data_IF_411824677859
#
_entry.id   IF_411824677859
#
_cell.length_a   1.000
_cell.length_b   1.000
_cell.length_c   1.000
_cell.angle_alpha   90.00
_cell.angle_beta   90.00
_cell.angle_gamma   90.00
#
_symmetry.space_group_name_H-M   'P 1'
#
loop_
_entity.id
_entity.type
_entity.pdbx_description
1 polymer ?
#
# COMPACT_ATOMS: atom_id res chain seq x y z
N UNK A 1 24.69 20.56 1.76
CA UNK A 1 24.03 21.38 2.69
C UNK A 1 23.98 20.95 4.13
N UNK A 2 24.27 21.71 5.39
CA UNK A 2 24.31 21.58 6.60
C UNK A 2 23.81 22.35 7.34
N UNK A 3 22.62 21.81 7.78
CA UNK A 3 21.81 22.94 9.04
C UNK A 3 22.32 22.67 11.09
N UNK A 4 22.75 23.50 11.44
CA UNK A 4 23.07 24.05 12.79
C UNK A 4 21.74 24.07 13.53
N UNK A 5 21.99 22.97 14.98
CA UNK A 5 20.65 22.92 15.22
C UNK A 5 20.91 23.28 16.83
N UNK A 6 20.10 24.47 17.33
CA UNK A 6 20.77 25.02 18.56
C UNK A 6 19.46 24.80 19.49
N UNK A 7 19.51 24.27 20.47
CA UNK A 7 18.46 23.84 21.59
C UNK A 7 18.76 24.57 22.84
N UNK A 8 17.49 25.23 23.42
CA UNK A 8 17.93 25.66 24.92
C UNK A 8 16.23 25.34 25.53
N UNK A 9 16.13 25.33 26.77
CA UNK A 9 14.84 24.54 27.61
C UNK A 9 13.77 25.21 27.04
N UNK A 10 13.22 24.31 26.26
CA UNK A 10 11.84 24.63 25.52
C UNK A 10 11.46 25.46 24.44
N UNK A 11 13.30 25.52 23.37
CA UNK A 11 12.79 25.66 21.84
C UNK A 11 14.56 25.69 21.75
N UNK A 12 13.81 25.11 20.26
CA UNK A 12 14.84 24.39 19.38
C UNK A 12 14.79 25.38 18.32
N UNK A 13 15.99 25.94 17.71
CA UNK A 13 16.38 26.83 15.98
C UNK A 13 16.59 26.14 15.49
N UNK A 14 16.33 25.68 14.19
CA UNK A 14 17.25 25.50 13.38
C UNK A 14 17.26 26.36 12.39
N UNK A 15 18.77 26.54 11.83
CA UNK A 15 19.45 27.62 10.50
C UNK A 15 20.12 26.01 9.28
N UNK A 16 19.62 26.48 8.39
CA UNK A 16 20.35 26.04 7.10
C UNK A 16 21.28 26.85 6.12
N UNK A 17 22.61 26.05 6.30
CA UNK A 17 23.61 26.79 5.67
C UNK A 17 23.96 25.84 4.65
N UNK A 18 23.62 26.57 3.18
CA UNK A 18 24.01 26.42 1.84
C UNK A 18 25.63 26.65 1.39
N UNK A 19 26.70 25.75 1.78
CA UNK A 19 27.92 26.50 1.57
C UNK A 19 27.99 26.20 -0.36
N UNK A 20 28.18 27.52 -0.74
CA UNK A 20 28.34 28.03 -2.27
C UNK A 20 29.78 27.37 -2.88
N UNK A 21 29.56 26.02 -3.71
CA UNK A 21 30.22 25.08 -4.52
C UNK A 21 30.07 25.41 -5.92
N UNK A 22 31.21 25.15 -6.47
CA UNK A 22 30.91 25.43 -8.15
C UNK A 22 30.18 23.69 -8.40
N UNK A 23 29.38 23.71 -8.87
CA UNK A 23 28.32 22.80 -9.21
C UNK A 23 28.84 21.50 -10.44
N UNK A 24 29.37 22.73 -11.48
CA UNK A 24 30.05 22.10 -13.22
C UNK A 24 32.02 21.42 -12.56
N UNK A 25 32.03 22.42 -11.47
CA UNK A 25 33.69 22.04 -11.20
C UNK A 25 33.35 20.33 -10.90
N UNK A 26 32.36 20.52 -9.66
CA UNK A 26 32.31 19.46 -8.79
C UNK A 26 31.70 18.10 -9.44
N UNK A 27 30.80 18.03 -10.45
CA UNK A 27 30.39 17.14 -11.46
C UNK A 27 31.34 16.64 -12.40
N UNK A 28 32.08 17.27 -12.91
CA UNK A 28 33.56 17.16 -13.92
C UNK A 28 34.29 16.24 -13.16
N UNK A 29 34.89 17.21 -12.07
CA UNK A 29 35.67 16.01 -10.98
C UNK A 29 35.33 14.93 -10.93
N UNK A 30 33.98 14.58 -10.51
CA UNK A 30 33.08 13.09 -9.72
C UNK A 30 33.28 12.01 -11.42
N UNK A 31 33.18 12.53 -12.42
CA UNK A 31 33.33 12.01 -13.36
C UNK A 31 34.44 11.70 -14.12
N UNK A 32 35.35 12.47 -13.49
CA UNK A 32 37.00 11.93 -13.85
C UNK A 32 37.54 11.23 -13.25
N UNK A 33 37.07 11.15 -12.20
CA UNK A 33 37.17 9.94 -10.74
C UNK A 33 36.56 8.46 -11.20
N UNK A 34 35.91 8.60 -12.45
CA UNK A 34 34.88 7.27 -12.68
C UNK A 34 33.95 6.77 -11.67
N UNK A 35 33.34 7.65 -10.99
CA UNK A 35 31.98 7.47 -9.82
C UNK A 35 30.99 7.65 -10.60
N UNK A 36 29.44 6.94 -10.50
CA UNK A 36 28.67 6.31 -11.06
C UNK A 36 27.74 8.28 -11.26
N UNK A 37 27.47 8.05 -12.24
CA UNK A 37 26.52 9.55 -12.98
C UNK A 37 25.52 10.01 -12.02
N UNK A 38 24.91 8.68 -10.58
CA UNK A 38 23.68 9.35 -9.88
C UNK A 38 24.42 10.26 -8.26
N UNK A 39 26.05 10.07 -9.02
CA UNK A 39 26.30 11.11 -8.04
C UNK A 39 26.58 12.88 -8.32
N UNK A 40 26.68 12.85 -9.62
CA UNK A 40 27.08 14.16 -10.45
C UNK A 40 25.22 14.84 -10.37
N UNK A 41 24.09 13.89 -10.33
CA UNK A 41 22.87 14.47 -10.29
C UNK A 41 22.94 14.96 -8.81
N UNK A 42 23.11 14.31 -7.87
CA UNK A 42 23.38 14.69 -6.30
C UNK A 42 23.41 16.64 -6.31
N UNK A 43 24.45 16.82 -6.61
CA UNK A 43 25.29 18.06 -6.71
C UNK A 43 24.14 18.95 -7.76
N UNK A 44 23.88 18.65 -9.03
CA UNK A 44 22.81 18.94 -10.04
C UNK A 44 21.75 19.77 -9.36
N UNK A 45 21.04 18.39 -9.16
CA UNK A 45 19.56 18.54 -8.01
C UNK A 45 19.27 19.27 -7.04
N UNK A 46 20.44 19.06 -6.07
CA UNK A 46 20.02 19.53 -4.55
C UNK A 46 19.66 18.37 -3.63
N UNK A 47 19.34 17.32 -4.60
CA UNK A 47 19.23 16.29 -4.04
C UNK A 47 19.52 15.09 -3.22
N UNK A 48 19.19 14.44 -2.04
CA UNK A 48 20.28 13.48 -1.50
C UNK A 48 19.96 12.33 -2.32
N UNK A 49 20.88 11.46 -1.77
CA UNK A 49 21.43 10.11 -2.65
C UNK A 49 20.02 9.35 -2.60
N UNK A 50 19.49 9.31 -1.57
CA UNK A 50 18.21 8.30 -1.01
C UNK A 50 17.44 8.54 -1.99
N UNK A 51 17.03 9.99 -2.38
CA UNK A 51 15.89 10.99 -3.28
C UNK A 51 16.42 10.77 -4.29
N UNK A 52 17.65 10.73 -5.47
CA UNK A 52 18.32 10.32 -6.76
C UNK A 52 18.12 8.89 -6.87
N UNK A 53 18.51 8.09 -6.45
CA UNK A 53 19.13 6.55 -6.74
C UNK A 53 17.42 5.57 -6.48
N UNK A 54 16.73 6.24 -5.78
CA UNK A 54 15.45 5.24 -5.74
C UNK A 54 16.30 4.43 -4.36
N UNK A 55 15.51 4.91 -2.83
CA UNK A 55 15.94 3.42 -1.85
C UNK A 55 15.98 2.56 -2.37
N UNK A 56 16.98 1.33 -2.22
CA UNK A 56 17.16 0.31 -2.54
C UNK A 56 16.07 -0.90 -2.66
N UNK A 57 15.17 -0.39 -1.34
CA UNK A 57 14.03 -0.75 -1.63
C UNK A 57 12.94 -0.45 -2.60
N UNK A 58 12.85 -0.02 -3.47
CA UNK A 58 12.11 0.91 -4.94
C UNK A 58 12.19 -0.27 -5.54
N UNK A 59 13.58 -0.81 -6.25
CA UNK A 59 13.80 -1.65 -7.35
C UNK A 59 13.12 -2.88 -7.11
N UNK A 60 13.47 -3.61 -5.80
CA UNK A 60 12.74 -4.95 -5.16
C UNK A 60 11.37 -4.89 -5.09
N UNK A 61 10.72 -3.63 -4.79
CA UNK A 61 9.50 -3.64 -4.37
C UNK A 61 8.58 -3.32 -5.82
N UNK A 62 9.36 -2.77 -6.74
CA UNK A 62 8.94 -2.46 -8.27
C UNK A 62 8.48 -3.68 -8.90
N UNK A 63 9.93 -4.77 -8.77
CA UNK A 63 9.51 -5.83 -8.89
C UNK A 63 8.33 -6.84 -8.38
N UNK A 64 8.15 -6.59 -7.37
CA UNK A 64 7.59 -7.66 -6.55
C UNK A 64 5.64 -7.12 -7.01
N UNK A 65 5.49 -6.15 -7.40
CA UNK A 65 4.31 -5.58 -7.77
C UNK A 65 4.22 -6.14 -9.01
N UNK A 66 5.25 -5.87 -10.24
CA UNK A 66 5.70 -6.19 -11.57
C UNK A 66 4.98 -7.97 -11.50
N UNK A 67 5.53 -8.64 -10.53
CA UNK A 67 5.38 -9.97 -10.68
C UNK A 67 3.90 -10.05 -10.06
N UNK A 68 2.88 -9.55 -9.27
CA UNK A 68 1.88 -9.70 -9.21
C UNK A 68 0.78 -9.47 -10.43
N UNK A 69 1.73 -8.13 -11.01
CA UNK A 69 0.63 -7.83 -12.15
C UNK A 69 0.79 -8.35 -13.18
N UNK A 70 1.70 -8.90 -13.42
CA UNK A 70 2.39 -10.44 -14.55
C UNK A 70 1.39 -11.40 -14.18
N UNK A 71 1.18 -11.98 -13.07
CA UNK A 71 0.63 -13.21 -12.69
C UNK A 71 -1.18 -12.81 -12.81
N UNK A 72 -1.47 -11.35 -12.57
CA UNK A 72 -2.77 -11.03 -12.36
C UNK A 72 -3.21 -11.41 -14.21
N UNK A 73 -2.53 -10.63 -14.71
CA UNK A 73 -2.74 -10.76 -16.45
C UNK A 73 -2.93 -12.54 -16.93
N UNK A 74 -2.11 -13.00 -16.73
CA UNK A 74 -1.65 -14.05 -17.02
C UNK A 74 -2.99 -15.42 -16.65
N UNK A 75 -3.56 -14.78 -15.50
CA UNK A 75 -4.19 -16.28 -14.92
C UNK A 75 -6.29 -15.27 -15.04
N UNK A 76 -6.76 -13.93 -14.98
CA UNK A 76 -7.33 -13.07 -14.92
C UNK A 76 -7.96 -12.58 -16.49
N UNK A 77 -6.68 -12.08 -17.28
CA UNK A 77 -6.80 -11.68 -18.34
C UNK A 77 -7.23 -10.07 -18.75
N UNK A 78 -7.51 -9.25 -17.20
CA UNK A 78 -7.64 -8.34 -17.21
C UNK A 78 -6.85 -7.95 -15.94
N UNK A 79 -6.14 -6.28 -15.49
CA UNK A 79 -5.63 -6.15 -14.39
C UNK A 79 -6.22 -4.95 -14.00
N UNK A 80 -7.70 -4.20 -14.77
CA UNK A 80 -8.36 -2.98 -14.33
C UNK A 80 -9.09 -2.70 -12.39
N UNK A 81 -9.63 -4.07 -12.16
CA UNK A 81 -10.05 -4.11 -11.07
C UNK A 81 -9.00 -4.51 -9.93
N UNK A 82 -7.97 -5.05 -10.17
CA UNK A 82 -6.73 -5.64 -9.34
C UNK A 82 -5.90 -3.89 -8.82
N UNK A 83 -5.82 -3.56 -9.89
CA UNK A 83 -5.36 -2.25 -10.15
C UNK A 83 -6.18 -0.99 -9.33
N UNK A 84 -7.26 -1.29 -9.85
CA UNK A 84 -8.16 0.18 -8.98
C UNK A 84 -8.16 -0.15 -7.32
N UNK A 85 -8.11 -1.36 -7.11
CA UNK A 85 -8.61 -1.76 -5.74
C UNK A 85 -7.30 -2.08 -5.20
N UNK A 86 -5.94 -1.87 -5.59
CA UNK A 86 -4.53 -1.81 -5.46
C UNK A 86 -4.68 -0.21 -4.98
N UNK A 87 -4.74 0.36 -5.75
CA UNK A 87 -5.36 2.07 -5.65
C UNK A 87 -5.94 2.76 -4.53
N UNK A 88 -7.20 2.29 -4.14
CA UNK A 88 -7.25 2.28 -3.39
C UNK A 88 -7.17 1.99 -1.71
N UNK A 89 -6.61 0.77 -2.10
CA UNK A 89 -6.31 0.32 -0.80
C UNK A 89 -4.95 1.23 -0.51
N UNK A 90 -4.23 1.52 -0.99
CA UNK A 90 -2.94 2.72 -0.92
C UNK A 90 -3.45 3.47 -0.07
N UNK A 91 -4.47 4.28 -0.86
CA UNK A 91 -5.05 5.65 -0.44
C UNK A 91 -5.55 5.46 0.84
N UNK A 92 -6.39 3.99 1.14
CA UNK A 92 -6.62 4.09 2.67
C UNK A 92 -5.44 3.75 4.02
N UNK A 93 -4.28 2.88 3.48
CA UNK A 93 -3.00 2.59 4.18
C UNK A 93 -2.75 4.21 4.48
N UNK A 94 -2.39 5.11 3.39
CA UNK A 94 -1.64 6.30 3.77
C UNK A 94 -2.32 7.32 4.44
N UNK A 95 -3.68 7.22 4.68
CA UNK A 95 -4.66 8.09 5.01
C UNK A 95 -4.70 7.35 6.80
N UNK A 96 -4.60 6.16 6.98
CA UNK A 96 -5.09 5.55 8.03
C UNK A 96 -3.86 5.45 8.76
N UNK A 97 -2.70 5.90 8.91
CA UNK A 97 -0.82 5.65 8.70
C UNK A 97 -1.32 6.05 10.72
N UNK A 98 -1.78 6.93 11.33
CA UNK A 98 -2.43 7.43 12.54
C UNK A 98 -2.72 6.42 13.66
N UNK A 99 -3.56 5.41 13.02
CA UNK A 99 -4.39 4.05 13.01
C UNK A 99 -3.43 2.69 13.47
N UNK A 100 -2.60 2.75 12.41
CA UNK A 100 -2.04 1.15 12.21
C UNK A 100 -0.72 1.21 12.46
N UNK A 101 -0.04 2.57 12.08
CA UNK A 101 1.19 2.80 12.41
C UNK A 101 2.62 2.10 11.70
N UNK A 102 1.81 1.55 10.93
CA UNK A 102 3.21 0.23 9.74
C UNK A 102 3.60 2.00 8.26
N UNK A 103 4.70 0.84 8.14
CA UNK A 103 5.77 1.83 7.39
C UNK A 103 5.92 0.89 6.22
N UNK A 104 6.49 1.75 4.81
CA UNK A 104 6.58 0.94 3.48
C UNK A 104 6.61 -0.40 3.22
N UNK A 105 7.17 -1.74 3.88
CA UNK A 105 7.10 -2.67 4.24
C UNK A 105 5.83 -3.27 3.79
N UNK A 106 5.05 -2.64 4.91
CA UNK A 106 4.06 -3.13 5.03
C UNK A 106 3.25 -2.96 4.12
N UNK A 107 3.26 -1.65 3.65
CA UNK A 107 2.30 -0.52 2.46
C UNK A 107 2.77 -1.45 1.39
N UNK A 108 3.74 -2.00 0.68
CA UNK A 108 4.23 -3.38 -0.11
C UNK A 108 3.65 -4.42 -0.39
N UNK A 109 3.26 -5.13 1.14
CA UNK A 109 2.18 -6.21 1.30
C UNK A 109 0.84 -5.86 0.62
N UNK A 110 0.72 -4.85 1.39
CA UNK A 110 -1.18 -4.10 1.27
C UNK A 110 -1.17 -4.33 -0.42
N UNK A 111 0.18 -4.25 -1.39
CA UNK A 111 -0.19 -3.56 -2.61
C UNK A 111 -0.38 -5.12 -3.21
N UNK A 112 0.75 -5.83 -3.24
CA UNK A 112 1.30 -7.10 -3.74
C UNK A 112 -0.35 -7.67 -3.26
N UNK A 113 -0.97 -7.71 -2.13
CA UNK A 113 -2.09 -8.69 -1.96
C UNK A 113 -2.98 -8.06 -2.46
N UNK A 114 -3.39 -6.67 -2.62
CA UNK A 114 -4.78 -6.29 -3.63
C UNK A 114 -4.52 -6.63 -4.65
N UNK A 115 -3.73 -6.57 -5.56
CA UNK A 115 -3.41 -6.97 -7.00
C UNK A 115 -3.56 -8.13 -6.80
N UNK A 116 -3.34 -9.46 -6.54
CA UNK A 116 -3.48 -11.24 -6.18
C UNK A 116 -4.56 -10.87 -5.58
N UNK A 117 -5.24 -10.68 -5.26
CA UNK A 117 -6.81 -10.79 -4.14
C UNK A 117 -7.84 -12.14 -4.72
N UNK A 118 -7.84 -11.62 -6.27
CA UNK A 118 -9.20 -12.31 -6.79
C UNK A 118 -8.90 -13.14 -8.09
N UNK A 119 -7.02 -13.40 -7.94
CA UNK A 119 -6.64 -14.34 -8.68
C UNK A 119 -7.00 -16.11 -8.94
N UNK A 120 -7.62 -16.43 -7.46
CA UNK A 120 -8.95 -17.45 -7.05
C UNK A 120 -10.10 -17.72 -8.34
N UNK A 121 -10.25 -16.62 -9.02
CA UNK A 121 -11.26 -16.57 -9.51
C UNK A 121 -11.16 -17.65 -11.35
N UNK A 122 -9.89 -17.79 -11.43
CA UNK A 122 -9.07 -19.09 -12.55
C UNK A 122 -9.30 -20.07 -12.05
N UNK A 123 -9.62 -20.24 -10.66
CA UNK A 123 -10.16 -21.75 -10.43
C UNK A 123 -11.81 -22.42 -10.18
N UNK A 124 -12.70 -21.05 -10.76
CA UNK A 124 -13.81 -21.54 -10.97
C UNK A 124 -14.82 -20.93 -10.02
N UNK A 125 -14.14 -19.67 -9.10
CA UNK A 125 -15.33 -18.75 -8.66
C UNK A 125 -15.72 -19.08 -7.31
N UNK A 126 -15.97 -20.20 -6.89
CA UNK A 126 -16.36 -20.83 -5.30
C UNK A 126 -15.41 -20.70 -4.60
N UNK A 127 -15.52 -20.08 -3.72
CA UNK A 127 -14.17 -19.71 -2.15
C UNK A 127 -12.81 -19.07 -2.88
N UNK A 128 -13.19 -18.62 -4.06
CA UNK A 128 -11.85 -17.91 -4.55
C UNK A 128 -10.73 -17.43 -3.50
N UNK A 129 -11.71 -16.86 -2.70
CA UNK A 129 -10.40 -16.44 -1.83
C UNK A 129 -9.73 -16.97 -0.99
N UNK A 130 -9.76 -18.37 -1.14
CA UNK A 130 -9.16 -19.35 -0.35
C UNK A 130 -8.30 -19.98 -1.60
N UNK A 131 -8.71 -20.32 -2.98
CA UNK A 131 -7.78 -20.22 -4.18
C UNK A 131 -6.77 -19.25 -4.46
N UNK A 132 -6.98 -17.89 -3.98
CA UNK A 132 -5.94 -16.98 -4.11
C UNK A 132 -4.68 -17.27 -3.12
N UNK A 133 -5.43 -17.73 -1.87
CA UNK A 133 -4.38 -17.97 -0.79
C UNK A 133 -3.01 -19.09 -1.64
N UNK A 134 -3.88 -20.36 -2.05
CA UNK A 134 -3.34 -21.34 -2.68
C UNK A 134 -2.06 -21.00 -3.59
N UNK A 135 -2.68 -20.43 -4.41
CA UNK A 135 -1.80 -19.88 -5.21
C UNK A 135 -0.60 -19.02 -5.36
N UNK A 136 -1.13 -17.95 -4.78
CA UNK A 136 -0.12 -17.19 -4.00
C UNK A 136 1.09 -18.04 -3.00
N UNK A 137 0.69 -18.62 -3.01
CA UNK A 137 1.42 -19.59 -1.56
C UNK A 137 2.38 -20.61 -2.59
N UNK A 138 1.61 -20.80 -4.31
CA UNK A 138 2.36 -22.39 -4.84
C UNK A 138 2.97 -21.78 -5.93
N UNK A 139 2.71 -20.59 -6.21
CA UNK A 139 3.30 -19.72 -7.83
C UNK A 139 4.53 -19.28 -7.50
N UNK A 140 5.49 -20.24 -8.61
CA UNK A 140 7.35 -19.97 -8.41
C UNK A 140 7.74 -18.21 -8.44
N UNK A 141 6.64 -18.30 -9.74
CA UNK A 141 7.03 -17.18 -10.71
C UNK A 141 6.79 -15.93 -9.54
N UNK A 142 6.19 -15.76 -8.45
CA UNK A 142 5.99 -14.89 -7.77
C UNK A 142 7.24 -14.90 -6.52
N UNK A 143 8.48 -13.98 -7.25
CA UNK A 143 10.04 -14.30 -6.73
C UNK A 143 9.94 -13.60 -4.99
N UNK A 144 8.99 -13.90 -4.08
CA UNK A 144 8.55 -13.43 -2.55
C UNK A 144 9.33 -14.78 -1.74
N UNK A 145 10.50 -13.78 -1.11
CA UNK A 145 10.70 -14.18 0.25
C UNK A 145 9.70 -15.19 1.57
N UNK A 146 9.64 -16.48 1.46
CA UNK A 146 8.85 -17.54 2.17
C UNK A 146 7.89 -16.19 3.07
N UNK A 147 8.60 -15.58 4.27
CA UNK A 147 7.71 -14.70 5.10
C UNK A 147 6.98 -13.48 4.39
N UNK A 148 7.73 -13.08 3.21
CA UNK A 148 6.64 -12.35 2.81
C UNK A 148 5.44 -12.68 2.24
N UNK A 149 5.84 -13.83 1.29
CA UNK A 149 5.03 -14.61 0.63
C UNK A 149 3.37 -15.16 1.21
N UNK A 150 3.87 -15.65 2.58
CA UNK A 150 2.69 -15.97 3.15
C UNK A 150 2.07 -15.18 4.13
N UNK A 151 2.50 -13.49 4.21
CA UNK A 151 2.05 -12.75 4.67
C UNK A 151 0.72 -12.19 3.61
N UNK A 152 1.35 -11.55 2.41
CA UNK A 152 0.69 -11.57 1.63
C UNK A 152 -0.45 -12.47 0.78
N UNK A 153 -0.37 -13.69 1.29
CA UNK A 153 -1.67 -14.67 0.51
C UNK A 153 -2.35 -15.14 1.78
N UNK A 154 -2.05 -14.36 3.09
CA UNK A 154 -2.94 -14.11 3.97
C UNK A 154 -4.16 -13.12 4.20
N UNK A 155 -3.74 -11.83 3.30
CA UNK A 155 -3.85 -10.28 3.38
C UNK A 155 -4.99 -11.01 2.56
N UNK A 156 -4.46 -11.33 1.24
CA UNK A 156 -5.03 -11.54 -0.03
C UNK A 156 -6.68 -12.92 0.47
N UNK A 157 -6.33 -13.76 1.03
CA UNK A 157 -7.82 -14.99 1.91
C UNK A 157 -8.74 -14.09 2.06
N UNK A 158 -8.13 -12.87 3.27
CA UNK A 158 -9.23 -12.52 4.20
C UNK A 158 -9.91 -11.13 3.77
N UNK A 159 -9.52 -10.53 2.50
CA UNK A 159 -10.42 -9.97 1.30
C UNK A 159 -11.97 -9.83 1.54
N UNK A 160 -12.44 -11.30 1.89
CA UNK A 160 -13.73 -11.18 1.75
C UNK A 160 -14.08 -12.46 2.75
N UNK A 161 -15.31 -12.55 3.35
CA UNK A 161 -16.27 -14.01 4.12
C UNK A 161 -15.62 -13.71 5.11
N UNK A 162 -15.08 -14.86 6.17
CA UNK A 162 -14.55 -15.24 7.08
C UNK A 162 -13.50 -14.20 7.76
N UNK A 163 -13.52 -13.99 8.93
CA UNK A 163 -12.25 -13.04 9.39
C UNK A 163 -10.92 -13.69 9.89
N UNK A 164 -9.77 -13.65 10.10
CA UNK A 164 -8.64 -14.10 10.66
C UNK A 164 -8.83 -14.60 11.85
N UNK A 165 -8.41 -16.01 11.75
CA UNK A 165 -8.49 -17.14 13.28
C UNK A 165 -8.01 -17.82 13.09
N UNK A 166 -7.81 -18.15 14.46
CA UNK A 166 -6.41 -19.58 15.19
C UNK A 166 -6.85 -20.48 14.79
N UNK A 167 -8.24 -21.08 14.15
CA UNK A 167 -8.65 -21.86 13.43
C UNK A 167 -7.99 -22.30 12.21
N UNK A 168 -7.75 -21.50 11.55
CA UNK A 168 -7.40 -21.15 10.07
C UNK A 168 -5.90 -21.91 10.13
N UNK A 169 -5.16 -22.84 9.37
CA UNK A 169 -3.65 -23.18 9.38
C UNK A 169 -2.69 -22.32 9.37
N UNK A 170 -2.71 -21.72 7.81
CA UNK A 170 -2.28 -20.32 7.38
C UNK A 170 -1.80 -19.22 7.96
N UNK A 171 -3.37 -19.40 9.24
CA UNK A 171 -3.08 -17.92 9.20
C UNK A 171 -2.17 -18.33 10.92
N UNK A 172 -2.54 -19.19 12.08
CA UNK A 172 -1.93 -19.74 12.92
C UNK A 172 -0.33 -19.95 13.24
N UNK A 173 0.06 -20.56 11.83
CA UNK A 173 1.48 -20.48 11.36
C UNK A 173 2.05 -18.95 10.75
N UNK A 174 1.32 -18.21 10.84
CA UNK A 174 2.38 -17.10 11.12
C UNK A 174 2.55 -16.31 12.55
N UNK A 175 3.93 -15.55 12.55
CA UNK A 175 4.49 -15.15 13.91
C UNK A 175 3.11 -14.30 14.38
N UNK A 176 2.98 -14.16 15.73
CA UNK A 176 2.47 -12.91 16.53
C UNK A 176 1.94 -11.43 15.52
N UNK A 177 3.29 -11.21 15.31
CA UNK A 177 3.57 -9.74 14.75
C UNK A 177 2.68 -9.62 13.26
N UNK A 178 2.88 -11.00 12.11
CA UNK A 178 2.44 -10.86 10.84
C UNK A 178 1.35 -11.44 11.33
N UNK A 179 0.53 -11.82 12.16
CA UNK A 179 -1.13 -12.00 12.50
C UNK A 179 -1.54 -10.70 12.66
N UNK A 180 -0.81 -9.81 13.40
CA UNK A 180 -1.69 -8.48 13.92
C UNK A 180 -1.70 -7.75 12.15
N UNK A 181 -0.32 -7.59 11.66
CA UNK A 181 -0.13 -6.99 10.32
C UNK A 181 -0.88 -7.28 9.46
N UNK A 182 -1.25 -8.66 8.79
CA UNK A 182 -1.79 -9.24 7.92
C UNK A 182 -3.26 -8.85 8.26
N UNK A 183 -3.95 -9.10 9.66
CA UNK A 183 -5.33 -8.38 10.25
C UNK A 183 -5.50 -6.87 9.68
N UNK A 184 -4.35 -6.07 10.08
CA UNK A 184 -4.91 -4.98 9.98
C UNK A 184 -4.84 -4.60 8.41
N UNK A 185 -4.02 -5.00 7.40
CA UNK A 185 -3.83 -4.50 6.07
C UNK A 185 -5.29 -5.88 5.62
N UNK A 186 -5.48 -6.97 5.71
CA UNK A 186 -6.49 -7.22 5.29
C UNK A 186 -8.33 -6.39 5.45
N UNK A 187 -7.81 -5.50 6.95
CA UNK A 187 -9.26 -4.89 7.26
C UNK A 187 -8.98 -3.98 6.27
N UNK A 188 -7.87 -3.16 6.04
CA UNK A 188 -8.29 -2.05 4.40
C UNK A 188 -8.24 -2.71 3.29
N UNK A 189 -8.05 -3.86 2.96
CA UNK A 189 -8.13 -3.99 1.49
C UNK A 189 -9.67 -4.65 1.29
N UNK A 190 -10.04 -5.27 2.37
CA UNK A 190 -12.09 -5.44 2.67
C UNK A 190 -12.59 -4.03 2.03
N UNK A 191 -12.03 -3.21 2.72
CA UNK A 191 -12.61 -1.97 2.44
C UNK A 191 -12.57 -1.42 0.94
N UNK A 192 -11.59 -1.37 0.65
CA UNK A 192 -11.18 -1.05 -0.99
C UNK A 192 -11.74 -1.92 -1.89
N UNK A 193 -11.78 -3.33 -1.39
CA UNK A 193 -12.35 -4.21 -2.59
C UNK A 193 -14.17 -4.28 -2.46
N UNK A 194 -14.39 -3.46 -0.98
CA UNK A 194 -15.63 -2.49 -1.16
C UNK A 194 -16.21 -1.86 -2.28
N UNK A 195 -15.31 -0.76 -2.13
CA UNK A 195 -15.72 0.68 -3.07
C UNK A 195 -15.17 0.59 -4.25
N UNK A 196 -14.73 -0.87 -5.28
CA UNK A 196 -14.97 -1.03 -6.60
C UNK A 196 -15.32 -2.42 -6.69
N UNK A 197 -16.49 -2.79 -5.76
CA UNK A 197 -17.73 -4.00 -5.98
C UNK A 197 -18.23 -4.07 -6.80
N UNK A 198 -18.44 -3.12 -7.50
CA UNK A 198 -19.19 -3.01 -8.85
C UNK A 198 -18.26 -3.16 -10.54
N UNK A 199 -16.95 -3.19 -9.99
CA UNK A 199 -15.91 -3.36 -10.73
C UNK A 199 -16.27 -2.00 -12.07
N UNK A 200 -16.53 -1.22 -12.01
CA UNK A 200 -17.34 0.64 -11.90
C UNK A 200 -16.06 1.20 -12.24
N UNK A 201 -14.76 1.13 -11.56
CA UNK A 201 -14.05 2.23 -10.80
C UNK A 201 -14.61 3.42 -10.88
N UNK A 202 -15.97 3.65 -9.94
CA UNK A 202 -16.52 4.71 -9.60
C UNK A 202 -16.04 5.71 -8.42
N UNK A 203 -15.89 4.98 -7.71
CA UNK A 203 -14.70 6.04 -6.41
C UNK A 203 -13.51 6.77 -7.65
N UNK A 204 -12.78 7.26 -7.95
CA UNK A 204 -11.56 7.83 -8.35
C UNK A 204 -10.30 8.03 -7.27
N UNK A 205 -10.77 8.56 -6.28
CA UNK A 205 -9.98 9.50 -5.59
C UNK A 205 -10.31 8.92 -3.75
N UNK A 206 -10.06 9.13 -2.63
CA UNK A 206 -10.94 8.64 -1.58
C UNK A 206 -9.61 9.93 -0.43
N UNK A 207 -10.37 10.07 0.45
CA UNK A 207 -9.47 10.75 1.93
C UNK A 207 -10.00 10.49 3.36
N UNK A 208 -8.91 10.07 3.99
CA UNK A 208 -9.69 9.73 5.12
C UNK A 208 -9.82 10.94 6.59
N UNK A 209 -10.67 10.63 7.35
CA UNK A 209 -10.31 11.65 8.43
C UNK A 209 -10.57 10.97 9.60
N UNK A 210 -9.80 10.82 10.27
CA UNK A 210 -9.31 9.92 11.79
C UNK A 210 -9.84 10.86 12.77
N UNK A 211 -10.64 10.40 13.27
CA UNK A 211 -11.13 10.76 15.07
C UNK A 211 -11.55 9.83 15.85
N UNK A 212 -11.38 10.15 17.16
CA UNK A 212 -11.45 9.03 18.30
C UNK A 212 -11.98 7.91 18.22
N UNK A 213 -13.28 8.19 17.74
CA UNK A 213 -14.64 7.04 17.92
C UNK A 213 -14.88 6.64 16.33
N UNK A 214 -14.63 7.33 15.36
CA UNK A 214 -14.94 7.25 14.02
C UNK A 214 -13.97 7.18 12.85
N UNK A 215 -13.42 6.74 11.85
CA UNK A 215 -13.12 6.89 10.40
C UNK A 215 -14.17 7.52 9.53
N UNK A 216 -13.89 8.64 9.34
CA UNK A 216 -14.82 8.86 7.96
C UNK A 216 -13.96 8.69 6.16
N UNK A 217 -14.33 8.02 5.20
CA UNK A 217 -13.83 7.81 4.18
C UNK A 217 -14.40 8.84 2.99
N UNK A 218 -14.26 10.12 2.81
CA UNK A 218 -14.65 10.77 1.76
C UNK A 218 -14.37 10.10 0.25
N UNK A 219 -14.87 9.95 -0.59
CA UNK A 219 -15.25 9.52 -1.66
C UNK A 219 -15.07 10.49 -2.85
N UNK A 220 -14.45 10.37 -4.04
CA UNK A 220 -14.60 10.94 -4.86
C UNK A 220 -14.72 10.58 -6.19
N UNK A 221 -15.92 10.32 -6.56
CA UNK A 221 -16.96 9.67 -7.41
C UNK A 221 -17.21 10.51 -8.77
N UNK A 222 -16.87 9.84 -9.74
CA UNK A 222 -16.94 9.91 -11.18
C UNK A 222 -18.15 9.26 -11.80
N UNK A 223 -18.94 8.00 -11.19
CA UNK A 223 -19.91 7.59 -11.41
C UNK A 223 -20.64 7.43 -10.60
N UNK A 224 -21.62 6.90 -10.73
CA UNK A 224 -22.90 6.72 -9.50
C UNK A 224 -21.73 5.10 -8.33
N UNK A 225 -21.50 5.70 -7.33
CA UNK A 225 -21.02 4.98 -6.48
C UNK A 225 -21.43 4.53 -5.19
N UNK A 226 -22.73 4.31 -5.01
CA UNK A 226 -23.12 4.14 -3.95
C UNK A 226 -23.56 2.97 -3.50
N UNK A 227 -23.39 2.16 -4.48
CA UNK A 227 -23.77 0.64 -4.09
C UNK A 227 -22.40 0.43 -3.82
N UNK A 228 -21.28 0.66 -4.09
CA UNK A 228 -19.91 0.19 -3.97
C UNK A 228 -19.72 1.09 -2.33
N UNK A 229 -19.88 2.16 -2.47
CA UNK A 229 -19.69 2.62 -1.13
C UNK A 229 -20.89 1.87 0.25
N UNK A 230 -21.86 1.64 -0.11
CA UNK A 230 -22.50 0.59 0.93
C UNK A 230 -22.06 -1.05 1.30
N UNK A 231 -21.25 -1.26 -0.21
CA UNK A 231 -20.62 -2.55 0.06
C UNK A 231 -19.64 -2.90 1.02
N UNK A 232 -18.64 -1.30 0.67
CA UNK A 232 -17.56 -1.26 1.59
C UNK A 232 -18.16 -0.83 2.96
N UNK A 233 -18.85 -0.24 3.30
CA UNK A 233 -19.27 0.44 4.64
C UNK A 233 -19.95 -1.12 5.44
N UNK A 234 -20.58 -2.37 4.23
CA UNK A 234 -20.83 -3.87 5.13
C UNK A 234 -19.13 -4.68 5.02
N UNK A 235 -18.36 -4.63 4.35
CA UNK A 235 -17.17 -5.47 4.60
C UNK A 235 -16.43 -4.90 5.79
N UNK A 236 -16.47 -3.44 6.11
CA UNK A 236 -16.05 -3.15 7.21
C UNK A 236 -16.23 -3.78 8.86
N UNK A 237 -16.32 -4.77 8.66
CA UNK A 237 -16.50 -5.65 9.96
C UNK A 237 -15.14 -5.79 10.39
N UNK A 238 -14.11 -6.58 9.81
CA UNK A 238 -12.55 -6.81 10.06
C UNK A 238 -12.12 -5.16 10.21
N UNK A 239 -12.54 -4.18 9.98
CA UNK A 239 -11.93 -2.52 9.91
C UNK A 239 -12.26 -2.54 11.41
N UNK A 240 -13.94 -2.25 11.44
CA UNK A 240 -14.09 -1.84 13.36
C UNK A 240 -13.75 -3.19 14.02
N UNK A 241 -13.01 -4.18 13.92
CA UNK A 241 -12.69 -5.36 14.43
C UNK A 241 -11.37 -4.51 15.30
N UNK A 242 -10.86 -4.47 14.05
CA UNK A 242 -8.91 -3.93 14.41
C UNK A 242 -9.02 -2.77 14.62
N UNK A 243 -9.50 -1.85 14.21
CA UNK A 243 -9.01 -0.24 14.48
C UNK A 243 -9.85 0.38 15.51
N UNK A 244 -11.01 -0.39 15.97
CA UNK A 244 -11.62 0.04 17.00
C UNK A 244 -12.45 1.21 16.78
N UNK A 245 -12.64 1.61 15.71
CA UNK A 245 -13.40 2.70 15.06
C UNK A 245 -14.35 2.51 14.11
N UNK A 246 -15.92 3.29 14.38
CA UNK A 246 -16.63 3.22 13.57
C UNK A 246 -15.98 3.41 12.32
N UNK A 247 -17.12 2.77 10.70
CA UNK A 247 -16.47 3.44 9.23
C UNK A 247 -17.53 3.88 8.83
N UNK A 248 -17.27 5.30 8.29
CA UNK A 248 -18.46 5.54 7.72
C UNK A 248 -17.91 6.01 6.31
N UNK A 249 -18.64 6.11 5.41
CA UNK A 249 -18.08 6.51 4.15
C UNK A 249 -19.38 6.97 3.27
N UNK A 250 -18.38 7.98 2.60
CA UNK A 250 -19.60 9.46 1.91
C UNK A 250 -18.83 10.47 0.99
N UNK A 251 -20.04 10.47 -0.01
CA UNK A 251 -19.22 11.35 -0.81
C UNK A 251 -18.42 12.50 -0.60
N UNK A 252 -17.42 12.43 -1.80
CA UNK A 252 -16.65 14.08 -1.30
C UNK A 252 -17.19 14.94 -2.72
N UNK A 253 -18.31 16.26 -2.55
CA UNK A 253 -19.01 16.61 -3.19
C UNK A 253 -17.77 17.90 -3.49
N UNK A 254 -16.57 18.11 -2.60
CA UNK A 254 -15.85 19.14 -3.01
C UNK A 254 -14.87 19.18 -4.12
N UNK A 255 -15.02 18.07 -4.92
CA UNK A 255 -14.46 18.29 -6.25
C UNK A 255 -14.96 19.04 -7.33
N UNK A 256 -16.29 19.29 -6.86
CA UNK A 256 -17.15 20.04 -7.80
C UNK A 256 -16.88 21.62 -7.93
N UNK A 257 -15.89 22.46 -8.25
CA UNK A 257 -15.17 23.50 -8.78
C UNK A 257 -14.14 23.69 -10.11
#
# INVERSE_FOLDING_TARGET
AYAIVTASRGKAAVRHYRAPYDVEATTRALSGKGLPGVFARMFEEGLALESLAGAPGSKVQSRRVADARALVRALLGDEEHSGHVAMLALALFDGLRALHGLGKAERDRLECAAWLHDIGWSRGGRKHHKASLEIILETPELAYGGRFRRVVAAIARYHRRALPSMRHGHFRALSQPDRQRAAALAAILRVADGLDSSRANAVSALACAVEPAQVTVRCKTVKNAAADMAAAGGKGDLFRRIFKRELRIIPDFAFEK
#
